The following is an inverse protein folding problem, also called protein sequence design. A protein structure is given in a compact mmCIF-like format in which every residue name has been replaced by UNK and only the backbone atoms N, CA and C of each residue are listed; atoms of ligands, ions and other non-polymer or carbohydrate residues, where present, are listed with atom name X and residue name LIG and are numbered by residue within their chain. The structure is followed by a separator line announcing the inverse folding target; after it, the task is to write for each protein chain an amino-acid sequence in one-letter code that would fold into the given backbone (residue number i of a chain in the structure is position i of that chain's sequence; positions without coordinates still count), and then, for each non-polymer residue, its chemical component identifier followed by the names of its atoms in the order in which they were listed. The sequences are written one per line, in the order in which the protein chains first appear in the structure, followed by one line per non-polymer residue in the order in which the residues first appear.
data_IF_422135525583
#
_entry.id   IF_422135525583
#
_cell.length_a   1.000
_cell.length_b   1.000
_cell.length_c   1.000
_cell.angle_alpha   90.00
_cell.angle_beta   90.00
_cell.angle_gamma   90.00
#
_symmetry.space_group_name_H-M   'P 1'
#
loop_
_entity.id
_entity.type
_entity.pdbx_description
1 polymer ?
#
# COMPACT_ATOMS: atom_id res chain seq x y z
N UNK A 1 -25.68 -0.63 -7.41
CA UNK A 1 -24.61 0.12 -7.78
C UNK A 1 -24.14 0.40 -6.64
N UNK A 2 -22.54 0.25 -6.31
CA UNK A 2 -21.18 -0.08 -4.94
C UNK A 2 -20.92 1.34 -5.27
N UNK A 3 -20.15 1.35 -3.99
CA UNK A 3 -19.17 2.85 -3.87
C UNK A 3 -18.10 1.91 -3.87
N UNK A 4 -17.30 1.88 -5.03
CA UNK A 4 -15.75 1.05 -5.30
C UNK A 4 -15.10 1.24 -3.86
N UNK A 5 -14.70 0.26 -3.48
CA UNK A 5 -13.53 0.45 -2.16
C UNK A 5 -14.25 0.99 -0.96
N UNK A 6 -15.70 1.10 -0.97
CA UNK A 6 -16.28 1.53 0.50
C UNK A 6 -17.53 0.52 0.80
N UNK A 7 -18.24 0.35 -0.15
CA UNK A 7 -19.07 -0.48 0.26
C UNK A 7 -19.87 -1.45 -0.76
N UNK A 8 -20.41 -2.10 -1.01
CA UNK A 8 -21.18 -3.07 -1.90
C UNK A 8 -22.63 -2.49 -1.98
N UNK A 9 -23.14 -2.81 -3.19
CA UNK A 9 -24.59 -2.40 -3.72
C UNK A 9 -25.94 -2.99 -2.79
N UNK A 10 -26.66 -3.20 -2.16
CA UNK A 10 -28.15 -3.64 -1.55
C UNK A 10 -28.54 -4.87 -2.67
N UNK A 11 -28.74 -4.34 -4.14
CA UNK A 11 -29.21 -5.12 -4.60
C UNK A 11 -28.25 -5.87 -5.73
N UNK A 12 -26.89 -5.82 -5.72
CA UNK A 12 -25.92 -6.80 -6.09
C UNK A 12 -24.88 -7.54 -5.11
N UNK A 13 -25.72 -7.53 -4.19
CA UNK A 13 -25.01 -8.69 -2.98
C UNK A 13 -25.57 -9.60 -3.04
N UNK A 14 -24.72 -10.92 -2.77
CA UNK A 14 -25.01 -12.36 -2.81
C UNK A 14 -25.73 -12.62 -1.84
N UNK A 15 -27.36 -13.87 -1.95
CA UNK A 15 -27.94 -14.44 -1.27
C UNK A 15 -28.16 -16.30 -1.63
N UNK A 16 -29.07 -16.67 -1.20
CA UNK A 16 -29.22 -18.14 -0.59
C UNK A 16 -29.23 -18.70 -2.62
N UNK A 17 -29.94 -18.00 -3.29
CA UNK A 17 -30.28 -18.07 -4.64
C UNK A 17 -29.46 -17.74 -5.74
N UNK A 18 -28.01 -17.12 -5.08
CA UNK A 18 -26.98 -16.66 -6.10
C UNK A 18 -26.16 -17.91 -6.60
N UNK A 19 -25.99 -18.23 -8.25
CA UNK A 19 -25.60 -19.33 -8.76
C UNK A 19 -24.46 -18.71 -9.57
N UNK A 20 -24.23 -17.23 -9.72
CA UNK A 20 -23.57 -16.74 -10.77
C UNK A 20 -22.71 -15.15 -9.45
N UNK A 21 -21.45 -15.57 -9.25
CA UNK A 21 -21.09 -13.85 -8.87
C UNK A 21 -19.76 -13.49 -9.28
N UNK A 22 -19.13 -11.96 -9.64
CA UNK A 22 -18.18 -11.53 -9.64
C UNK A 22 -17.39 -11.22 -8.58
N UNK A 23 -16.14 -11.34 -8.82
CA UNK A 23 -14.98 -11.13 -8.41
C UNK A 23 -14.36 -10.07 -8.26
N UNK A 24 -14.28 -8.80 -7.65
CA UNK A 24 -13.49 -7.49 -8.07
C UNK A 24 -12.45 -7.69 -7.08
N UNK A 25 -10.98 -7.68 -7.72
CA UNK A 25 -10.03 -6.89 -7.00
C UNK A 25 -9.26 -6.11 -7.27
N UNK A 26 -9.08 -4.89 -6.88
CA UNK A 26 -8.82 -3.58 -7.23
C UNK A 26 -7.35 -2.82 -6.63
N UNK A 27 -7.41 -1.78 -7.42
CA UNK A 27 -6.45 -0.67 -6.48
C UNK A 27 -7.23 0.50 -6.44
N UNK A 28 -7.52 0.94 -5.70
CA UNK A 28 -8.47 2.35 -5.34
C UNK A 28 -7.42 3.34 -5.22
N UNK A 29 -7.77 4.68 -5.33
CA UNK A 29 -7.12 6.15 -4.91
C UNK A 29 -6.98 5.66 -3.26
N UNK A 30 -6.13 6.18 -2.40
CA UNK A 30 -6.55 6.20 -0.64
C UNK A 30 -7.27 7.40 -0.51
N UNK A 31 -6.60 8.29 -0.99
CA UNK A 31 -6.96 9.91 -0.97
C UNK A 31 -8.91 10.06 -0.89
N UNK A 32 -9.09 9.65 -2.21
CA UNK A 32 -10.71 9.63 -3.13
C UNK A 32 -11.34 8.67 -1.96
N UNK A 33 -10.67 7.59 -1.49
CA UNK A 33 -11.61 6.65 -0.56
C UNK A 33 -11.69 7.56 0.58
N UNK A 34 -10.82 8.09 1.30
CA UNK A 34 -10.89 8.66 2.85
C UNK A 34 -11.95 9.47 2.38
N UNK A 35 -11.82 10.76 1.30
CA UNK A 35 -12.72 11.54 1.47
C UNK A 35 -14.49 11.52 1.16
N UNK A 36 -14.28 10.11 -0.02
CA UNK A 36 -15.62 9.89 -0.73
C UNK A 36 -16.49 9.49 1.16
N UNK A 37 -15.40 8.17 2.08
CA UNK A 37 -16.19 7.42 2.95
C UNK A 37 -16.51 8.43 3.79
N UNK A 38 -15.59 9.95 4.29
CA UNK A 38 -16.04 10.88 5.06
C UNK A 38 -17.12 11.53 4.62
N UNK A 39 -17.47 12.02 3.08
CA UNK A 39 -18.35 12.83 2.62
C UNK A 39 -19.85 11.77 3.38
N UNK A 40 -19.96 10.77 2.98
CA UNK A 40 -21.12 9.78 3.01
C UNK A 40 -21.20 9.10 4.26
N UNK A 41 -20.31 9.51 5.93
CA UNK A 41 -20.00 9.08 7.12
C UNK A 41 -20.24 7.53 6.78
N UNK A 42 -19.80 6.74 5.86
CA UNK A 42 -19.67 5.42 6.12
C UNK A 42 -18.27 5.15 6.13
N UNK A 43 -18.22 3.78 7.23
CA UNK A 43 -17.59 3.18 7.94
C UNK A 43 -17.43 1.80 7.62
N UNK A 44 -16.42 1.06 6.81
CA UNK A 44 -16.64 -0.41 6.43
C UNK A 44 -15.02 -0.71 6.86
N UNK A 45 -14.85 -2.07 6.84
CA UNK A 45 -14.04 -2.66 6.77
C UNK A 45 -12.89 -2.36 5.27
N UNK A 46 -13.47 -2.31 4.43
CA UNK A 46 -13.16 -2.46 3.35
C UNK A 46 -12.66 -0.89 2.35
N UNK A 47 -13.42 0.15 3.59
CA UNK A 47 -12.62 1.43 3.58
C UNK A 47 -11.44 1.76 4.47
N UNK A 48 -11.76 0.88 5.42
CA UNK A 48 -10.51 1.17 6.42
C UNK A 48 -8.57 0.59 6.06
N UNK A 49 -9.30 -0.70 4.96
CA UNK A 49 -8.11 -0.78 4.01
C UNK A 49 -7.61 0.19 2.88
N UNK A 50 -8.78 0.38 2.28
CA UNK A 50 -8.30 0.99 1.03
C UNK A 50 -7.89 2.10 1.21
N UNK A 51 -7.98 3.01 2.48
CA UNK A 51 -7.96 4.48 2.73
C UNK A 51 -6.74 4.62 3.02
N UNK A 52 -5.65 3.30 3.80
CA UNK A 52 -4.33 3.21 3.88
C UNK A 52 -3.42 3.47 2.86
N UNK A 53 -4.15 2.39 1.49
CA UNK A 53 -3.71 1.94 0.66
C UNK A 53 -3.14 0.01 0.64
N UNK A 54 -3.59 -0.05 -0.06
CA UNK A 54 -3.20 -1.30 -0.82
C UNK A 54 -1.93 -2.03 -1.29
N UNK A 55 -1.43 -3.13 -1.19
CA UNK A 55 -0.52 -3.69 -2.38
C UNK A 55 -1.11 -3.25 -4.12
N UNK A 56 -0.67 -2.74 -4.75
CA UNK A 56 -0.99 -2.72 -5.94
C UNK A 56 -0.24 -3.46 -7.31
N UNK A 57 0.30 -4.18 -6.50
CA UNK A 57 0.98 -5.64 -7.09
C UNK A 57 0.09 -7.24 -6.55
N UNK A 58 -0.26 -6.93 -5.98
CA UNK A 58 -1.18 -7.69 -5.37
C UNK A 58 -2.59 -8.27 -5.84
N UNK A 59 -3.53 -7.52 -6.64
CA UNK A 59 -4.63 -7.94 -7.25
C UNK A 59 -4.70 -9.10 -7.90
N UNK A 60 -3.79 -9.31 -9.43
CA UNK A 60 -3.85 -10.73 -9.85
C UNK A 60 -4.08 -11.81 -8.98
N UNK A 61 -2.59 -12.03 -8.24
CA UNK A 61 -2.55 -12.77 -7.18
C UNK A 61 -3.75 -13.47 -6.19
N UNK A 62 -4.38 -11.66 -5.55
CA UNK A 62 -5.30 -12.10 -5.07
C UNK A 62 -6.54 -12.51 -5.74
N UNK A 63 -7.11 -12.15 -7.11
CA UNK A 63 -7.77 -12.69 -7.70
C UNK A 63 -7.71 -14.30 -7.73
N UNK A 64 -6.73 -14.88 -8.34
CA UNK A 64 -6.78 -16.17 -8.39
C UNK A 64 -6.84 -16.88 -7.20
N UNK A 65 -5.99 -16.76 -5.66
CA UNK A 65 -6.73 -16.86 -4.27
C UNK A 65 -7.91 -16.79 -3.90
N UNK A 66 -8.79 -15.92 -4.58
CA UNK A 66 -10.01 -15.67 -3.94
C UNK A 66 -10.94 -16.26 -4.94
N UNK A 67 -10.45 -17.45 -6.22
CA UNK A 67 -11.28 -17.84 -7.29
C UNK A 67 -10.93 -18.90 -6.90
N UNK A 68 -9.75 -19.85 -6.61
CA UNK A 68 -9.65 -21.00 -6.11
C UNK A 68 -10.06 -21.53 -4.88
N UNK A 69 -10.67 -20.53 -3.60
CA UNK A 69 -11.12 -20.37 -2.76
C UNK A 69 -12.68 -20.79 -2.93
N UNK A 70 -13.16 -19.81 -3.60
CA UNK A 70 -14.93 -19.79 -4.28
C UNK A 70 -15.13 -21.02 -4.57
N UNK A 71 -14.45 -21.98 -5.68
CA UNK A 71 -14.17 -23.19 -6.41
C UNK A 71 -14.56 -24.20 -5.30
N UNK A 72 -13.30 -24.54 -4.59
CA UNK A 72 -13.32 -25.25 -3.14
C UNK A 72 -14.02 -25.62 -2.52
N UNK A 73 -14.37 -24.45 -1.90
CA UNK A 73 -16.02 -24.34 -0.95
C UNK A 73 -17.13 -24.38 -1.90
N UNK A 74 -17.08 -23.68 -3.07
CA UNK A 74 -18.83 -23.70 -3.51
C UNK A 74 -18.90 -24.37 -4.91
N UNK A 75 -17.72 -24.87 -5.75
CA UNK A 75 -17.89 -25.95 -6.56
C UNK A 75 -18.06 -24.68 -7.86
N UNK A 76 -18.52 -25.08 -9.05
CA UNK A 76 -18.14 -23.99 -9.73
C UNK A 76 -17.27 -24.04 -10.64
N UNK A 77 -17.59 -23.37 -11.64
CA UNK A 77 -16.01 -23.04 -13.18
C UNK A 77 -15.92 -21.41 -12.97
N UNK A 78 -14.60 -21.31 -13.05
CA UNK A 78 -14.16 -19.82 -13.26
C UNK A 78 -14.07 -19.20 -14.92
N UNK A 79 -14.97 -18.23 -14.98
CA UNK A 79 -14.78 -17.89 -15.85
C UNK A 79 -13.46 -16.68 -16.41
N UNK A 80 -13.36 -16.64 -17.50
CA UNK A 80 -12.28 -15.37 -18.26
C UNK A 80 -11.85 -14.08 -17.22
N UNK A 81 -10.61 -13.95 -17.07
CA UNK A 81 -10.20 -12.50 -15.92
C UNK A 81 -10.16 -11.33 -16.46
N UNK A 82 -11.06 -10.52 -16.09
CA UNK A 82 -11.06 -8.86 -17.65
C UNK A 82 -10.12 -8.26 -16.76
N UNK A 83 -9.21 -7.54 -16.97
CA UNK A 83 -8.69 -6.53 -16.45
C UNK A 83 -8.82 -5.10 -17.05
N UNK A 84 -8.81 -3.68 -16.27
CA UNK A 84 -9.55 -2.75 -16.65
C UNK A 84 -9.04 -1.81 -16.12
N UNK A 85 -8.69 -0.76 -16.56
CA UNK A 85 -7.56 0.73 -15.98
C UNK A 85 -5.99 -0.25 -16.15
N UNK A 86 -5.22 0.94 -15.79
CA UNK A 86 -3.37 0.91 -15.55
C UNK A 86 -3.24 0.18 -14.54
N UNK A 87 -2.22 -0.44 -14.74
CA UNK A 87 -1.43 -0.40 -13.21
C UNK A 87 -0.62 0.26 -12.43
N UNK A 88 -1.29 0.93 -11.43
CA UNK A 88 -0.41 1.70 -10.87
C UNK A 88 1.17 1.79 -10.94
N UNK A 89 1.85 3.24 -11.49
CA UNK A 89 3.30 3.36 -10.72
C UNK A 89 3.26 3.28 -8.95
N UNK A 90 4.11 1.69 -8.66
CA UNK A 90 4.20 1.69 -6.88
C UNK A 90 5.70 1.68 -7.00
N UNK A 91 6.41 1.59 -8.43
CA UNK A 91 8.15 0.89 -8.33
C UNK A 91 8.78 2.24 -7.40
N UNK A 92 9.35 2.35 -6.59
CA UNK A 92 10.20 3.20 -5.83
C UNK A 92 11.11 2.59 -4.87
N UNK A 93 12.55 4.01 -5.00
CA UNK A 93 13.40 3.57 -4.22
C UNK A 93 14.07 4.43 -2.67
N UNK A 94 14.19 3.50 -1.89
CA UNK A 94 14.74 4.87 -0.49
C UNK A 94 15.96 5.21 -0.06
N UNK A 95 16.34 5.93 0.29
CA UNK A 95 18.14 5.48 0.60
C UNK A 95 17.88 6.26 2.12
N UNK A 96 18.44 4.91 2.50
CA UNK A 96 19.13 5.34 4.18
C UNK A 96 20.76 5.82 3.90
N UNK A 97 20.58 6.55 5.01
CA UNK A 97 21.85 7.21 5.20
C UNK A 97 22.21 6.57 7.07
N UNK A 98 23.19 5.98 6.95
CA UNK A 98 23.68 5.13 8.51
C UNK A 98 23.94 6.20 9.49
N UNK A 99 24.20 7.00 9.36
CA UNK A 99 24.10 8.01 10.67
C UNK A 99 22.81 8.25 11.20
N UNK A 100 22.56 8.36 10.43
CA UNK A 100 20.61 8.23 10.95
C UNK A 100 20.30 7.44 11.87
N UNK A 101 20.76 6.29 11.74
CA UNK A 101 20.46 4.94 12.87
C UNK A 101 21.03 5.42 14.10
N UNK A 102 22.13 5.97 14.65
CA UNK A 102 22.25 6.50 15.91
C UNK A 102 21.31 7.90 16.09
N UNK A 103 21.21 8.70 14.98
CA UNK A 103 20.55 10.28 15.35
C UNK A 103 19.22 10.02 15.41
N UNK A 104 18.51 9.36 14.65
CA UNK A 104 16.94 9.54 14.93
C UNK A 104 16.41 7.94 15.62
N UNK A 105 17.07 6.76 15.29
CA UNK A 105 16.70 5.52 15.55
C UNK A 105 17.56 5.44 17.15
N UNK A 106 18.30 6.40 17.27
CA UNK A 106 18.80 6.02 19.05
C UNK A 106 19.67 4.70 18.96
N UNK A 107 19.66 4.08 18.03
CA UNK A 107 20.39 2.36 18.13
C UNK A 107 21.46 2.64 17.23
N UNK A 108 22.89 2.17 17.79
CA UNK A 108 23.87 1.89 16.99
C UNK A 108 23.85 0.30 16.34
N UNK A 109 23.63 0.64 15.30
CA UNK A 109 23.45 -0.08 14.26
C UNK A 109 24.27 -0.39 13.12
N UNK A 110 25.30 -1.68 13.48
CA UNK A 110 26.41 -1.83 11.97
C UNK A 110 25.56 -1.24 10.69
N UNK A 111 26.26 -0.97 9.56
CA UNK A 111 26.13 -0.92 7.98
C UNK A 111 25.31 -2.18 7.63
N UNK A 112 26.31 -3.30 8.11
CA UNK A 112 26.26 -4.38 7.41
C UNK A 112 24.37 -5.02 7.82
N UNK A 113 24.63 -4.97 9.27
CA UNK A 113 23.22 -5.83 9.87
C UNK A 113 22.03 -4.93 9.52
N UNK A 114 22.39 -3.32 9.44
CA UNK A 114 21.29 -2.39 9.04
C UNK A 114 20.62 -3.03 7.50
N UNK A 115 21.72 -3.40 6.61
CA UNK A 115 21.69 -3.71 5.15
C UNK A 115 20.64 -5.46 5.20
N UNK A 116 21.38 -6.08 6.25
CA UNK A 116 20.76 -7.42 6.27
C UNK A 116 19.29 -7.27 7.14
N UNK A 117 18.64 -5.97 7.77
CA UNK A 117 17.25 -6.27 8.34
C UNK A 117 16.78 -6.16 7.41
N UNK A 118 17.11 -4.82 6.12
CA UNK A 118 16.14 -4.42 4.96
C UNK A 118 15.90 -5.51 3.93
N UNK A 119 17.07 -6.36 3.65
CA UNK A 119 17.26 -7.36 3.23
C UNK A 119 15.91 -8.44 3.64
N UNK A 120 15.63 -8.50 4.86
CA UNK A 120 14.80 -9.71 5.63
C UNK A 120 13.41 -9.21 5.23
N UNK A 121 13.57 -7.43 5.30
CA UNK A 121 11.93 -7.36 5.17
C UNK A 121 11.49 -6.76 4.26
N UNK A 122 12.07 -7.57 2.56
CA UNK A 122 11.58 -7.63 1.60
C UNK A 122 12.12 -6.40 0.93
N UNK A 123 13.52 -5.61 0.99
CA UNK A 123 13.97 -4.70 -0.08
C UNK A 123 14.43 -5.16 -0.43
N UNK A 124 14.96 -4.45 -1.41
CA UNK A 124 16.40 -5.05 -2.60
C UNK A 124 17.66 -4.25 -2.69
N UNK A 125 18.23 -4.23 -2.56
CA UNK A 125 19.52 -3.45 -2.16
C UNK A 125 19.82 -3.24 -3.93
N UNK A 126 19.80 -1.93 -3.94
CA UNK A 126 19.98 -1.57 -6.07
C UNK A 126 21.52 -0.99 -5.49
N UNK A 127 22.24 -0.26 -4.72
CA UNK A 127 23.50 0.20 -4.53
C UNK A 127 23.31 0.51 -2.93
N UNK A 128 25.10 0.62 -3.04
CA UNK A 128 25.18 0.74 -1.56
C UNK A 128 27.00 1.27 -1.10
N UNK A 129 27.58 2.25 -0.47
CA UNK A 129 28.34 2.73 -0.26
C UNK A 129 28.58 2.90 1.47
N UNK A 130 29.86 3.63 1.61
CA UNK A 130 30.05 3.75 3.42
C UNK A 130 29.14 4.32 4.02
N UNK A 131 28.79 5.46 3.55
CA UNK A 131 27.62 6.26 4.21
C UNK A 131 25.85 5.93 4.08
N UNK A 132 25.62 5.22 2.97
CA UNK A 132 24.33 4.81 2.88
C UNK A 132 24.35 3.66 2.12
N UNK A 133 22.67 3.09 1.80
CA UNK A 133 21.90 2.55 0.89
C UNK A 133 20.90 2.64 0.36
N UNK A 134 20.92 1.74 -0.81
CA UNK A 134 19.64 2.78 -1.85
C UNK A 134 18.91 0.95 -2.05
N UNK A 135 17.68 1.00 -1.95
CA UNK A 135 17.00 -0.20 -1.98
C UNK A 135 15.60 0.47 -2.45
N UNK A 136 15.41 -0.73 -3.60
CA UNK A 136 14.02 -0.93 -4.12
C UNK A 136 12.78 -0.87 -3.10
N UNK A 137 12.20 -0.20 -2.99
CA UNK A 137 10.71 -0.23 -2.09
C UNK A 137 9.97 -1.43 -2.08
N UNK A 138 9.53 -2.77 -1.42
CA UNK A 138 8.70 -3.64 -1.68
C UNK A 138 7.21 -2.62 -1.78
N UNK A 139 6.15 -3.23 -2.94
CA UNK A 139 4.92 -3.22 -2.82
C UNK A 139 4.10 -2.83 -2.07
N UNK A 140 4.17 -3.57 -0.88
CA UNK A 140 3.25 -3.94 0.45
C UNK A 140 3.73 -2.64 1.16
N UNK A 141 4.60 -1.53 0.73
CA UNK A 141 5.03 -0.73 1.60
C UNK A 141 4.56 0.51 1.33
N UNK A 142 3.45 0.62 1.46
CA UNK A 142 2.75 1.73 0.87
C UNK A 142 2.90 3.34 1.77
N UNK A 143 3.45 2.91 3.37
CA UNK A 143 4.00 4.08 4.15
C UNK A 143 5.53 4.67 3.94
N UNK A 144 6.34 4.18 3.18
CA UNK A 144 7.70 4.46 2.47
C UNK A 144 7.27 5.32 1.12
N UNK A 145 6.96 6.63 1.30
CA UNK A 145 6.59 7.32 -0.14
C UNK A 145 8.31 7.43 -1.00
N UNK A 146 9.25 8.34 0.14
CA UNK A 146 10.09 8.26 -0.38
C UNK A 146 10.94 8.43 0.68
N UNK A 147 12.90 7.98 0.60
CA UNK A 147 13.23 8.02 1.58
C UNK A 147 14.18 9.01 1.34
N UNK A 148 13.87 10.29 2.66
CA UNK A 148 14.77 11.20 3.21
C UNK A 148 14.03 11.78 3.96
N UNK A 149 14.34 12.15 5.27
CA UNK A 149 13.38 13.33 5.79
C UNK A 149 13.23 14.66 5.03
N UNK A 150 14.47 14.73 4.06
CA UNK A 150 14.82 16.23 3.38
C UNK A 150 13.61 16.61 2.11
N UNK A 151 12.91 14.78 1.77
CA UNK A 151 11.99 15.29 0.88
C UNK A 151 10.48 15.17 1.29
N UNK A 152 10.50 15.02 2.41
CA UNK A 152 8.83 15.28 3.42
C UNK A 152 8.60 16.94 3.15
N UNK A 153 9.53 17.52 3.32
CA UNK A 153 9.92 19.13 2.98
C UNK A 153 9.41 19.56 1.50
N UNK A 154 9.33 18.68 0.95
CA UNK A 154 8.89 18.73 -0.91
C UNK A 154 8.12 18.65 -1.49
N UNK A 155 7.34 18.01 -0.71
CA UNK A 155 5.78 17.25 -0.87
C UNK A 155 5.17 18.97 -1.41
N UNK A 156 4.84 19.11 -2.60
CA UNK A 156 3.95 20.23 -2.56
C UNK A 156 2.21 20.40 -2.24
N UNK A 157 1.90 19.19 -1.85
CA UNK A 157 1.01 18.97 -1.66
C UNK A 157 0.36 18.95 0.05
N UNK A 158 2.11 19.17 1.06
CA UNK A 158 1.86 18.80 2.59
C UNK A 158 1.81 20.62 2.66
N UNK A 159 0.45 20.61 3.61
CA UNK A 159 0.53 22.02 4.09
C UNK A 159 1.99 22.37 5.09
N UNK A 160 2.44 23.86 4.45
CA UNK A 160 3.82 24.21 5.40
C UNK A 160 3.52 23.75 6.43
N UNK A 161 2.71 24.10 7.24
CA UNK A 161 2.66 23.96 8.67
C UNK A 161 2.76 22.30 9.04
N UNK A 162 2.57 21.18 8.56
CA UNK A 162 3.04 19.98 8.81
C UNK A 162 4.18 19.70 8.18
N UNK A 163 4.81 20.11 7.39
CA UNK A 163 6.31 20.14 7.04
C UNK A 163 7.53 20.87 8.32
N UNK A 164 6.58 21.93 8.92
CA UNK A 164 7.62 22.65 10.32
C UNK A 164 7.42 21.30 11.05
N UNK A 165 6.29 21.62 11.44
CA UNK A 165 6.41 20.06 12.52
C UNK A 165 7.04 18.80 12.72
N UNK A 166 6.74 18.72 11.29
CA UNK A 166 7.93 17.42 11.23
C UNK A 166 9.51 17.55 11.02
N UNK A 167 10.13 18.94 10.71
CA UNK A 167 10.96 19.55 11.08
C UNK A 167 11.63 19.43 12.59
N UNK A 168 10.58 20.26 12.99
CA UNK A 168 10.53 20.87 14.64
C UNK A 168 10.69 19.66 15.74
N UNK A 169 9.82 18.36 15.21
CA UNK A 169 9.54 17.22 15.94
C UNK A 169 10.65 16.36 15.89
N UNK A 170 11.97 16.33 15.49
CA UNK A 170 13.16 15.69 15.19
C UNK A 170 14.35 16.73 15.73
N UNK A 171 14.38 17.72 17.06
CA UNK A 171 15.27 18.19 17.76
C UNK A 171 15.48 18.17 18.75
#
# INVERSE_FOLDING_TARGET
EALGGIVGGEHSGCDEATTECFIECAVFDPVRIALSGRRHDIRTDARARFERGVDPALPPLALDLATALMIELCGGEASEVVGAGAEPDWRRTATLRFERLAGLGGAEVPPDEAVGILERLGFAVQARDAERVTVAVPSWRNDIAQGDAGALAQDPGLPPERARAAAEGCA
#
